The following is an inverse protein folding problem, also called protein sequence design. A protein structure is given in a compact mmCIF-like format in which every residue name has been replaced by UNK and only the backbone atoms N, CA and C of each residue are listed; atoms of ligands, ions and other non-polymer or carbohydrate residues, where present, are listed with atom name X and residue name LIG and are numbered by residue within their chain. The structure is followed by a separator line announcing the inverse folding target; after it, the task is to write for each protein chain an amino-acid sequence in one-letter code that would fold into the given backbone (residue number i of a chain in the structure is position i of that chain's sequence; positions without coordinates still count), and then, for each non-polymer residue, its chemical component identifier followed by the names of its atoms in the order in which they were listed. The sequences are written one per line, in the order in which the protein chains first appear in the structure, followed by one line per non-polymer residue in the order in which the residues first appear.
data_IF_662126187005
#
_entry.id   IF_662126187005
#
_cell.length_a   1.000
_cell.length_b   1.000
_cell.length_c   1.000
_cell.angle_alpha   90.00
_cell.angle_beta   90.00
_cell.angle_gamma   90.00
#
_symmetry.space_group_name_H-M   'P 1'
#
loop_
_entity.id
_entity.type
_entity.pdbx_description
1 polymer ?
#
# COMPACT_ATOMS: atom_id res chain seq x y z
N UNK A 1 60.75 -21.16 -4.74
CA UNK A 1 59.85 -19.78 -4.55
C UNK A 1 60.07 -18.76 -5.58
N UNK A 2 61.14 -19.32 -6.78
CA UNK A 2 60.92 -18.89 -7.74
C UNK A 2 59.85 -18.62 -8.74
N UNK A 3 58.70 -19.61 -9.13
CA UNK A 3 57.80 -19.72 -9.57
C UNK A 3 56.85 -19.22 -9.22
N UNK A 4 56.77 -18.42 -7.44
CA UNK A 4 55.38 -17.88 -6.94
C UNK A 4 55.98 -16.32 -7.19
N UNK A 5 56.94 -16.09 -7.79
CA UNK A 5 57.60 -14.42 -8.16
C UNK A 5 57.30 -14.22 -9.73
N UNK A 6 57.12 -15.11 -10.50
CA UNK A 6 56.76 -15.00 -12.01
C UNK A 6 55.14 -15.14 -12.15
N UNK A 7 54.59 -15.70 -11.02
CA UNK A 7 53.25 -15.69 -11.12
C UNK A 7 52.42 -14.33 -10.82
N UNK A 8 52.72 -13.99 -9.56
CA UNK A 8 52.52 -12.25 -8.73
C UNK A 8 53.10 -10.87 -10.10
N UNK A 9 54.04 -11.46 -10.97
CA UNK A 9 54.55 -10.33 -11.70
C UNK A 9 53.77 -10.85 -13.59
N UNK A 10 53.25 -11.83 -13.54
CA UNK A 10 52.72 -11.52 -14.48
C UNK A 10 50.73 -11.29 -14.13
N UNK A 11 50.77 -11.68 -13.29
CA UNK A 11 48.76 -10.99 -12.58
C UNK A 11 49.05 -9.49 -12.52
N UNK A 12 50.11 -8.87 -11.99
CA UNK A 12 50.45 -7.59 -11.74
C UNK A 12 50.61 -6.81 -13.46
N UNK A 13 51.11 -7.68 -14.08
CA UNK A 13 51.37 -6.98 -15.36
C UNK A 13 49.77 -6.99 -16.35
N UNK A 14 48.78 -8.18 -16.01
CA UNK A 14 47.40 -8.15 -16.59
C UNK A 14 46.70 -7.60 -16.08
N UNK A 15 46.62 -6.80 -14.64
CA UNK A 15 46.02 -5.62 -14.08
C UNK A 15 46.65 -4.38 -14.17
N UNK A 16 47.87 -4.07 -14.83
CA UNK A 16 48.17 -2.65 -15.34
C UNK A 16 47.07 -2.64 -16.97
N UNK A 17 47.09 -3.49 -17.61
CA UNK A 17 46.87 -3.63 -19.26
C UNK A 17 45.41 -3.14 -19.12
N UNK A 18 44.47 -3.79 -17.60
CA UNK A 18 43.28 -4.19 -17.57
C UNK A 18 42.76 -2.53 -17.39
N UNK A 19 43.71 -1.90 -16.67
CA UNK A 19 43.13 -0.62 -16.21
C UNK A 19 43.50 1.20 -17.38
N UNK A 20 44.05 0.49 -18.39
CA UNK A 20 44.00 1.15 -19.50
C UNK A 20 43.10 0.80 -20.55
N UNK A 21 41.56 0.94 -20.02
CA UNK A 21 40.18 1.45 -20.62
C UNK A 21 40.36 2.76 -21.19
N UNK A 22 40.73 2.40 -22.43
CA UNK A 22 40.85 4.26 -23.19
C UNK A 22 39.30 4.15 -22.86
N UNK A 23 39.17 5.60 -22.56
CA UNK A 23 38.07 6.34 -22.68
C UNK A 23 37.14 6.46 -23.84
N UNK A 24 37.05 5.81 -24.67
CA UNK A 24 36.48 6.01 -25.94
C UNK A 24 35.22 6.35 -25.92
N UNK A 25 34.81 7.65 -25.10
CA UNK A 25 33.82 8.04 -25.17
C UNK A 25 33.03 8.82 -26.34
N UNK A 26 32.10 7.40 -26.98
CA UNK A 26 31.98 7.32 -28.48
C UNK A 26 31.04 7.74 -28.35
N UNK A 27 30.47 9.59 -28.79
CA UNK A 27 29.48 9.92 -28.68
C UNK A 27 27.98 9.48 -28.76
N UNK A 28 28.23 8.34 -29.76
CA UNK A 28 26.96 7.52 -29.83
C UNK A 28 26.54 6.97 -29.06
N UNK A 29 27.50 6.46 -27.77
CA UNK A 29 27.05 5.76 -26.60
C UNK A 29 26.59 6.59 -26.08
N UNK A 30 26.90 7.84 -25.95
CA UNK A 30 26.03 8.49 -24.51
C UNK A 30 24.93 9.34 -25.15
N UNK A 31 24.35 9.47 -26.55
CA UNK A 31 22.85 9.47 -27.07
C UNK A 31 21.96 8.42 -27.09
N UNK A 32 22.75 6.82 -27.18
CA UNK A 32 22.02 6.27 -27.05
C UNK A 32 21.30 5.81 -25.13
N UNK A 33 22.49 5.92 -24.61
CA UNK A 33 22.53 5.78 -23.08
C UNK A 33 20.86 6.94 -22.36
N UNK A 34 21.33 8.30 -23.24
CA UNK A 34 20.04 9.51 -22.80
C UNK A 34 18.48 9.01 -23.04
N UNK A 35 18.97 8.48 -24.50
CA UNK A 35 17.70 8.03 -24.96
C UNK A 35 16.24 6.72 -24.30
N UNK A 36 17.80 6.01 -23.83
CA UNK A 36 17.50 4.74 -22.87
C UNK A 36 16.66 5.26 -21.89
N UNK A 37 17.67 5.62 -21.06
CA UNK A 37 17.03 6.89 -19.71
C UNK A 37 15.48 7.31 -19.65
N UNK A 38 15.63 8.63 -20.74
CA UNK A 38 14.20 8.92 -21.27
C UNK A 38 13.35 8.10 -21.14
N UNK A 39 13.00 7.03 -21.78
CA UNK A 39 12.41 5.93 -22.53
C UNK A 39 11.80 5.51 -21.64
N UNK A 40 12.45 4.84 -20.35
CA UNK A 40 12.94 4.26 -19.01
C UNK A 40 11.69 5.01 -18.25
N UNK A 41 11.74 6.60 -18.55
CA UNK A 41 11.25 7.48 -17.11
C UNK A 41 9.96 7.64 -17.58
N UNK A 42 9.46 7.80 -19.22
CA UNK A 42 8.03 7.55 -19.57
C UNK A 42 7.41 6.36 -19.81
N UNK A 43 8.56 4.73 -19.84
CA UNK A 43 7.32 4.13 -19.01
C UNK A 43 7.23 4.18 -17.69
N UNK A 44 8.18 4.31 -16.61
CA UNK A 44 7.74 4.39 -15.43
C UNK A 44 6.92 5.53 -15.06
N UNK A 45 6.65 6.58 -15.74
CA UNK A 45 5.62 7.41 -15.82
C UNK A 45 4.22 7.49 -15.51
N UNK A 46 3.97 6.31 -16.97
CA UNK A 46 2.43 5.37 -17.51
C UNK A 46 2.62 4.28 -16.39
N UNK A 47 3.85 3.96 -16.16
CA UNK A 47 2.80 2.72 -15.12
C UNK A 47 2.95 3.25 -13.68
N UNK A 48 3.16 3.89 -13.08
CA UNK A 48 2.26 4.91 -12.27
C UNK A 48 0.93 5.11 -12.42
N UNK A 49 0.61 6.07 -13.67
CA UNK A 49 -0.49 6.58 -14.27
C UNK A 49 -1.61 5.09 -14.10
N UNK A 50 -1.27 4.07 -14.96
CA UNK A 50 -2.49 2.68 -14.90
C UNK A 50 -2.34 2.72 -13.24
N UNK A 51 -1.38 2.44 -12.42
CA UNK A 51 -1.59 1.70 -10.95
C UNK A 51 -2.38 2.65 -10.14
N UNK A 52 -2.23 4.05 -10.08
CA UNK A 52 -3.58 5.34 -9.64
C UNK A 52 -5.00 5.28 -10.15
N UNK A 53 -4.86 4.76 -11.79
CA UNK A 53 -6.45 4.63 -12.37
C UNK A 53 -6.74 3.18 -11.93
N UNK A 54 -6.02 2.26 -11.79
CA UNK A 54 -6.75 1.03 -10.97
C UNK A 54 -6.89 1.27 -9.51
N UNK A 55 -6.23 2.00 -8.92
CA UNK A 55 -6.71 2.13 -7.22
C UNK A 55 -8.05 2.67 -7.86
N UNK A 56 -7.89 4.04 -8.13
CA UNK A 56 -9.48 5.03 -7.63
C UNK A 56 -10.24 4.14 -8.54
N UNK A 57 -10.28 3.37 -9.61
CA UNK A 57 -11.30 2.11 -10.25
C UNK A 57 -11.68 1.41 -8.70
N UNK A 58 -10.81 0.55 -8.22
CA UNK A 58 -11.11 0.12 -6.79
C UNK A 58 -11.85 0.51 -5.62
N UNK A 59 -10.82 1.65 -5.56
CA UNK A 59 -12.20 2.69 -4.84
C UNK A 59 -13.73 2.92 -5.18
N UNK A 60 -13.75 3.27 -6.03
CA UNK A 60 -14.86 3.69 -7.25
C UNK A 60 -16.20 2.14 -6.87
N UNK A 61 -15.26 1.03 -7.44
CA UNK A 61 -15.87 -0.30 -7.16
C UNK A 61 -16.69 -0.44 -5.62
N UNK A 62 -15.62 -0.03 -4.63
CA UNK A 62 -15.66 -0.48 -3.49
C UNK A 62 -16.91 0.12 -2.40
N UNK A 63 -16.56 1.25 -2.56
CA UNK A 63 -17.53 2.73 -2.29
C UNK A 63 -18.92 2.25 -3.18
N UNK A 64 -19.06 1.94 -4.41
CA UNK A 64 -20.59 1.58 -4.88
C UNK A 64 -21.31 0.45 -4.49
N UNK A 65 -20.02 -0.49 -3.91
CA UNK A 65 -20.50 -2.28 -3.43
C UNK A 65 -21.19 -1.95 -2.10
N UNK A 66 -20.67 -1.28 -1.43
CA UNK A 66 -20.64 -0.13 0.23
C UNK A 66 -21.94 0.34 0.05
N UNK A 67 -21.92 1.56 -0.61
CA UNK A 67 -23.01 2.13 -0.45
C UNK A 67 -24.81 1.08 -0.79
N UNK A 68 -24.34 0.11 -1.77
CA UNK A 68 -25.64 -0.67 -2.25
C UNK A 68 -25.78 -1.49 -1.52
N UNK A 69 -24.84 -2.07 -0.49
CA UNK A 69 -25.23 -3.01 0.70
C UNK A 69 -25.49 -2.42 1.99
N UNK A 70 -25.07 -0.96 1.78
CA UNK A 70 -25.87 -0.26 2.94
C UNK A 70 -27.14 -0.12 2.75
N UNK A 71 -27.79 0.74 1.89
CA UNK A 71 -29.22 0.72 1.42
C UNK A 71 -29.88 -0.37 1.58
N UNK A 72 -29.25 -1.89 0.80
CA UNK A 72 -30.12 -2.78 1.04
C UNK A 72 -30.77 -3.31 2.13
N UNK A 73 -29.36 -3.27 2.95
CA UNK A 73 -29.67 -3.90 4.73
C UNK A 73 -30.30 -2.46 4.53
N UNK A 74 -30.89 -0.99 4.74
CA UNK A 74 -31.17 0.17 5.37
C UNK A 74 -32.61 -0.08 4.70
N UNK A 75 -32.97 -0.55 3.65
CA UNK A 75 -34.42 -0.88 3.23
C UNK A 75 -34.76 -2.30 4.34
N UNK A 76 -33.91 -3.39 4.12
CA UNK A 76 -34.98 -4.73 4.89
C UNK A 76 -34.91 -4.59 6.56
N UNK A 77 -33.97 -3.72 7.04
CA UNK A 77 -34.51 -3.23 8.41
C UNK A 77 -35.10 -2.51 8.73
N UNK A 78 -35.71 -1.05 7.46
CA UNK A 78 -36.37 -0.21 7.66
C UNK A 78 -35.70 1.33 8.44
N UNK A 79 -34.22 0.92 8.51
CA UNK A 79 -33.30 1.54 9.19
C UNK A 79 -32.23 2.37 8.50
N UNK A 80 -32.54 3.41 8.50
CA UNK A 80 -31.38 3.78 7.73
C UNK A 80 -29.56 3.75 8.53
N UNK A 81 -29.95 4.00 9.84
CA UNK A 81 -28.39 3.80 10.97
C UNK A 81 -28.00 2.35 10.71
N UNK A 82 -28.96 1.00 10.48
CA UNK A 82 -28.35 -0.40 10.12
C UNK A 82 -27.30 -0.43 8.60
N UNK A 83 -27.52 0.06 7.73
CA UNK A 83 -26.89 0.30 6.56
C UNK A 83 -25.33 1.09 6.64
N UNK A 84 -25.71 2.20 7.76
CA UNK A 84 -24.33 2.94 7.74
C UNK A 84 -23.41 2.09 8.93
N UNK A 85 -23.94 1.32 9.63
CA UNK A 85 -23.48 0.68 10.65
C UNK A 85 -22.52 -0.52 10.28
N UNK A 86 -23.20 -1.12 8.82
CA UNK A 86 -22.57 -2.13 8.28
C UNK A 86 -21.04 -1.33 7.03
N UNK A 87 -21.65 0.19 6.60
CA UNK A 87 -21.05 0.42 5.88
C UNK A 87 -19.02 0.87 7.04
N UNK A 88 -19.35 1.44 8.12
CA UNK A 88 -18.44 1.72 8.95
C UNK A 88 -17.34 0.80 9.06
N UNK A 89 -18.30 -0.59 9.52
CA UNK A 89 -17.53 -1.75 9.98
C UNK A 89 -16.43 -1.81 8.94
N UNK A 90 -17.13 -2.36 7.50
CA UNK A 90 -16.35 -2.85 5.93
C UNK A 90 -15.05 -1.73 5.67
N UNK A 91 -15.74 0.16 5.57
CA UNK A 91 -14.46 0.46 5.41
C UNK A 91 -13.46 0.72 6.17
N UNK A 92 -13.85 -0.03 7.98
CA UNK A 92 -12.69 0.31 8.60
C UNK A 92 -11.84 -1.42 8.54
N UNK A 93 -12.39 -2.24 7.89
CA UNK A 93 -11.87 -3.16 7.78
C UNK A 93 -10.67 -3.59 6.64
N UNK A 94 -11.77 -2.95 5.85
CA UNK A 94 -10.42 -2.65 4.66
C UNK A 94 -9.31 -2.06 4.75
N UNK A 95 -9.86 -0.80 5.13
CA UNK A 95 -8.56 0.23 5.06
C UNK A 95 -7.66 -0.31 6.45
N UNK A 96 -7.96 -0.95 7.37
CA UNK A 96 -6.91 -1.31 8.31
C UNK A 96 -6.15 -2.42 7.69
N UNK A 97 -6.81 -3.55 6.77
CA UNK A 97 -6.18 -4.44 6.51
C UNK A 97 -5.11 -3.98 5.50
N UNK A 98 -5.38 -3.27 4.48
CA UNK A 98 -4.60 -2.45 3.54
C UNK A 98 -3.30 -2.22 4.57
N UNK A 99 -3.97 -0.92 5.34
CA UNK A 99 -2.54 -0.40 6.32
C UNK A 99 -1.76 -1.35 7.12
N UNK A 100 -2.28 -2.13 7.53
CA UNK A 100 -1.76 -3.56 8.38
C UNK A 100 -0.38 -4.51 7.37
N UNK A 101 -0.89 -4.61 6.00
CA UNK A 101 -0.39 -5.15 4.97
C UNK A 101 0.91 -4.29 4.33
N UNK A 102 1.35 -3.09 4.49
CA UNK A 102 1.91 -2.37 4.01
C UNK A 102 3.22 -1.91 5.29
N UNK A 103 2.54 -1.74 6.40
CA UNK A 103 3.36 -1.72 7.79
C UNK A 103 4.19 -2.85 7.66
N UNK A 104 3.50 -4.51 7.60
CA UNK A 104 4.05 -5.64 7.74
C UNK A 104 5.49 -5.65 6.77
N UNK A 105 4.76 -4.82 5.46
CA UNK A 105 6.01 -5.03 4.09
C UNK A 105 7.41 -4.26 4.83
N UNK A 106 7.01 -2.99 5.79
CA UNK A 106 8.12 -2.09 6.08
C UNK A 106 8.71 -2.70 7.10
N UNK A 107 8.30 -3.56 7.96
CA UNK A 107 8.71 -4.13 9.11
C UNK A 107 9.71 -5.32 9.16
N UNK A 108 8.87 -6.07 7.50
CA UNK A 108 9.77 -7.10 7.10
C UNK A 108 10.98 -6.51 6.14
N UNK A 109 11.48 -5.46 6.02
CA UNK A 109 12.52 -5.24 5.07
C UNK A 109 13.00 -4.74 6.20
N UNK A 110 13.08 -4.53 7.60
CA UNK A 110 13.90 -4.21 8.73
C UNK A 110 14.38 -5.39 9.46
N UNK A 111 14.27 -6.30 9.13
CA UNK A 111 14.05 -7.72 9.92
C UNK A 111 14.44 -9.06 9.46
N UNK A 112 13.97 -9.34 8.49
CA UNK A 112 14.38 -9.95 7.51
C UNK A 112 13.75 -11.07 7.67
N UNK A 113 12.61 -11.08 8.87
CA UNK A 113 12.43 -12.51 9.62
C UNK A 113 12.05 -13.80 8.55
N UNK A 114 11.21 -12.69 7.29
CA UNK A 114 10.47 -14.39 6.69
C UNK A 114 10.38 -13.79 4.96
N UNK A 115 9.75 -14.93 4.82
CA UNK A 115 9.59 -14.66 2.86
C UNK A 115 8.37 -13.53 2.58
N UNK A 116 8.88 -12.65 1.34
CA UNK A 116 7.77 -11.09 1.80
C UNK A 116 6.34 -11.80 1.16
N UNK A 117 5.93 -12.75 0.87
CA UNK A 117 4.79 -12.85 0.40
C UNK A 117 4.00 -13.43 1.49
N UNK A 118 5.22 -14.29 2.92
CA UNK A 118 4.04 -14.54 4.00
C UNK A 118 3.96 -13.68 4.72
N UNK A 119 4.91 -12.24 4.79
CA UNK A 119 4.72 -10.88 5.90
C UNK A 119 3.78 -10.36 5.30
N UNK A 120 2.91 -10.42 3.58
CA UNK A 120 2.11 -10.05 3.74
C UNK A 120 0.48 -10.04 3.61
N UNK A 121 0.51 -11.53 3.31
CA UNK A 121 -0.80 -12.38 3.62
C UNK A 121 -0.76 -12.62 5.42
N UNK A 122 -0.01 -12.46 6.06
CA UNK A 122 0.05 -12.44 7.32
C UNK A 122 -0.42 -10.95 8.01
N UNK A 123 0.42 -9.83 7.62
CA UNK A 123 -0.30 -8.85 7.92
C UNK A 123 -1.46 -8.34 7.58
N UNK A 124 -2.02 -8.38 6.05
CA UNK A 124 -3.54 -8.54 5.90
C UNK A 124 -4.07 -9.42 6.71
N UNK A 125 -4.03 -10.78 6.89
CA UNK A 125 -4.99 -11.24 8.01
C UNK A 125 -5.19 -10.90 9.67
N UNK A 126 -3.85 -10.34 9.97
CA UNK A 126 -3.59 -9.37 11.22
C UNK A 126 -4.99 -8.27 11.16
N UNK A 127 -4.71 -7.58 9.92
CA UNK A 127 -5.30 -6.39 9.64
C UNK A 127 -7.06 -6.50 9.55
N UNK A 128 -7.01 -7.50 8.58
CA UNK A 128 -8.58 -7.81 8.95
C UNK A 128 -9.41 -7.75 10.40
N UNK A 129 -8.59 -8.78 11.09
CA UNK A 129 -8.87 -8.95 12.84
C UNK A 129 -8.84 -7.79 13.16
N UNK A 130 -7.96 -6.80 13.23
CA UNK A 130 -7.94 -5.74 14.29
C UNK A 130 -9.21 -4.74 13.20
N UNK A 131 -8.82 -5.07 12.15
CA UNK A 131 -9.83 -3.75 11.13
C UNK A 131 -11.46 -4.02 11.53
N UNK A 132 -12.09 -5.38 11.72
CA UNK A 132 -13.44 -6.12 12.61
C UNK A 132 -13.28 -5.12 13.97
N UNK A 133 -12.62 -5.51 15.19
CA UNK A 133 -12.59 -5.17 16.36
C UNK A 133 -12.57 -3.83 15.93
N UNK A 134 -12.10 -2.70 15.15
CA UNK A 134 -12.13 -1.62 15.65
C UNK A 134 -12.88 -0.69 14.70
N UNK A 135 -13.71 -1.69 14.12
CA UNK A 135 -15.11 -1.01 13.08
C UNK A 135 -16.07 -1.49 14.16
N UNK A 136 -16.24 -2.54 14.95
CA UNK A 136 -17.11 -2.35 15.93
C UNK A 136 -17.20 -1.67 16.89
N UNK A 137 -15.78 -1.27 16.74
CA UNK A 137 -15.46 -0.29 18.47
C UNK A 137 -16.16 1.44 17.88
N UNK A 138 -16.19 1.41 16.54
CA UNK A 138 -16.32 2.75 15.98
C UNK A 138 -18.27 2.71 16.09
N UNK A 139 -18.72 1.77 15.69
CA UNK A 139 -20.14 1.54 15.58
C UNK A 139 -20.94 1.70 17.18
N UNK A 140 -20.16 1.83 18.23
CA UNK A 140 -20.34 1.64 19.98
C UNK A 140 -20.56 3.03 20.11
N UNK A 141 -19.22 3.58 19.45
CA UNK A 141 -18.99 5.35 19.61
C UNK A 141 -19.97 5.66 18.78
N UNK A 142 -20.44 5.82 17.75
CA UNK A 142 -21.67 6.40 16.90
C UNK A 142 -22.95 6.47 17.56
N UNK A 143 -23.21 4.74 18.12
CA UNK A 143 -24.21 4.49 18.56
C UNK A 143 -24.93 5.56 20.21
N UNK A 144 -23.43 5.30 20.79
CA UNK A 144 -23.38 6.39 21.89
C UNK A 144 -23.69 7.93 21.64
N UNK A 145 -23.14 8.47 20.42
CA UNK A 145 -23.21 9.57 20.24
C UNK A 145 -24.53 10.23 19.20
N UNK A 146 -25.37 9.22 18.77
CA UNK A 146 -26.92 9.30 18.23
C UNK A 146 -27.60 9.54 19.64
N UNK A 147 -27.33 8.42 20.47
CA UNK A 147 -28.22 8.60 21.40
C UNK A 147 -28.38 10.21 22.46
N UNK A 148 -27.08 10.39 22.05
CA UNK A 148 -26.61 11.69 23.17
C UNK A 148 -27.30 12.96 22.35
N UNK A 149 -27.09 12.93 21.21
CA UNK A 149 -27.97 14.07 20.42
C UNK A 149 -29.52 14.18 20.21
N UNK A 150 -29.62 12.94 20.43
CA UNK A 150 -31.33 12.22 20.80
C UNK A 150 -31.91 12.78 21.59
N UNK A 151 -31.45 12.73 23.04
CA UNK A 151 -31.57 12.91 24.28
C UNK A 151 -31.74 14.42 24.43
N UNK A 152 -30.82 15.38 23.81
CA UNK A 152 -30.47 16.95 23.78
C UNK A 152 -31.24 17.55 23.32
N UNK A 153 -31.81 16.85 22.32
CA UNK A 153 -32.98 17.75 21.36
C UNK A 153 -33.87 17.61 21.42
N UNK A 154 -34.57 16.24 22.10
CA UNK A 154 -36.04 16.16 22.73
C UNK A 154 -36.29 16.90 23.98
N UNK A 155 -35.20 16.81 25.00
CA UNK A 155 -35.67 17.80 26.11
C UNK A 155 -35.77 18.79 25.77
N UNK A 156 -35.39 20.04 24.80
CA UNK A 156 -35.75 21.05 24.31
C UNK A 156 -36.59 21.70 24.18
N UNK A 157 -37.77 20.60 23.36
CA UNK A 157 -38.76 21.25 23.22
C UNK A 157 -39.99 20.72 23.68
N UNK A 158 -39.43 20.28 24.91
CA UNK A 158 -41.01 20.33 26.13
C UNK A 158 -41.17 21.17 27.18
N UNK A 159 -40.16 22.37 27.00
CA UNK A 159 -40.30 22.96 27.90
C UNK A 159 -40.32 24.59 27.39
N UNK A 160 -40.93 25.01 25.93
CA UNK A 160 -41.98 26.02 25.27
C UNK A 160 -43.00 25.34 24.71
#
# INVERSE_FOLDING_TARGET
MIPLLISVVNILLQIDHQTNVDNDFSPGLFFFAMIAIAFMLVLFGIGIGIVLLCCLCLLALTSLGIISSAVLYGLYKKSFLSGFRALVITASTIFTGILSAVSSSVINEFFQISSTRNALVLGFLFGLVVGFFTGKLANLVLQKLLTFFKDKVFTKSSLS
#
